data_IF_122077983686
#
_entry.id   IF_122077983686
#
_cell.length_a   1.000
_cell.length_b   1.000
_cell.length_c   1.000
_cell.angle_alpha   90.00
_cell.angle_beta   90.00
_cell.angle_gamma   90.00
#
_symmetry.space_group_name_H-M   'P 1'
#
loop_
_entity.id
_entity.type
_entity.pdbx_description
1 polymer ?
#
# COMPACT_ATOMS: atom_id res chain seq x y z
N UNK A 1 -11.11 19.09 5.28
CA UNK A 1 -10.50 18.59 4.83
C UNK A 1 -9.84 17.79 5.89
N UNK A 2 -9.11 18.25 6.65
CA UNK A 2 -7.64 17.52 7.65
C UNK A 2 -8.94 16.30 8.50
N UNK A 3 -9.93 16.96 9.25
CA UNK A 3 -11.03 16.01 10.05
C UNK A 3 -11.77 15.10 9.49
N UNK A 4 -12.05 14.91 7.88
CA UNK A 4 -12.96 14.12 7.55
C UNK A 4 -12.23 13.00 7.34
N UNK A 5 -10.21 13.19 7.20
CA UNK A 5 -9.32 12.06 6.79
C UNK A 5 -8.90 11.42 7.96
N UNK A 6 -9.12 12.22 8.73
CA UNK A 6 -8.56 11.53 9.98
C UNK A 6 -9.80 10.34 10.80
N UNK A 7 -10.84 11.14 10.50
CA UNK A 7 -12.11 10.15 10.57
C UNK A 7 -12.54 9.12 10.11
N UNK A 8 -12.56 9.42 8.40
CA UNK A 8 -12.01 8.20 7.44
C UNK A 8 -11.13 7.20 8.11
N UNK A 9 -9.91 7.57 8.66
CA UNK A 9 -8.67 7.01 8.83
C UNK A 9 -8.99 5.72 10.26
N UNK A 10 -9.67 6.65 11.26
CA UNK A 10 -10.31 6.06 12.48
C UNK A 10 -11.58 4.92 11.85
N UNK A 11 -12.75 5.08 10.86
CA UNK A 11 -13.55 4.23 10.70
C UNK A 11 -12.96 2.95 10.05
N UNK A 12 -11.81 3.44 9.21
CA UNK A 12 -11.09 2.33 8.21
C UNK A 12 -10.06 0.92 9.55
N UNK A 13 -9.23 1.89 10.30
CA UNK A 13 -8.56 1.07 11.14
C UNK A 13 -9.62 0.12 12.20
N UNK A 14 -10.92 0.62 12.79
CA UNK A 14 -11.86 0.05 13.83
C UNK A 14 -12.87 -0.97 12.63
N UNK A 15 -13.04 -0.89 11.99
CA UNK A 15 -14.20 -1.89 10.97
C UNK A 15 -13.09 -2.47 10.39
N UNK A 16 -12.33 -2.17 9.46
CA UNK A 16 -12.03 -3.08 8.23
C UNK A 16 -10.11 -3.69 8.37
N UNK A 17 -9.64 -2.73 9.06
CA UNK A 17 -7.71 -3.04 8.82
C UNK A 17 -7.51 -3.94 9.61
N UNK A 18 -8.00 -4.35 11.07
CA UNK A 18 -7.81 -5.21 11.79
C UNK A 18 -8.53 -6.91 11.59
N UNK A 19 -9.48 -6.35 11.14
CA UNK A 19 -9.87 -7.77 10.60
C UNK A 19 -9.37 -8.45 9.42
N UNK A 20 -9.33 -7.25 8.49
CA UNK A 20 -8.21 -7.75 6.83
C UNK A 20 -7.03 -8.18 7.90
N UNK A 21 -5.77 -7.63 8.60
CA UNK A 21 -4.62 -8.51 8.93
C UNK A 21 -4.98 -9.63 9.64
N UNK A 22 -6.31 -9.70 10.02
CA UNK A 22 -6.32 -11.46 10.98
C UNK A 22 -6.65 -12.82 9.95
N UNK A 23 -7.09 -12.12 9.08
CA UNK A 23 -7.43 -12.91 7.61
C UNK A 23 -6.46 -13.30 6.33
N UNK A 24 -5.27 -12.47 6.39
CA UNK A 24 -3.93 -12.81 5.86
C UNK A 24 -4.56 -12.47 4.25
N UNK A 25 -3.47 -12.38 3.58
CA UNK A 25 -3.61 -12.16 1.82
C UNK A 25 -4.38 -13.20 1.10
N UNK A 26 -3.83 -14.38 1.69
CA UNK A 26 -4.68 -15.34 0.94
C UNK A 26 -6.55 -15.20 1.00
N UNK A 27 -6.88 -14.31 1.75
CA UNK A 27 -8.76 -14.53 1.24
C UNK A 27 -8.62 -13.84 0.03
N UNK A 28 -10.62 -13.92 0.36
CA UNK A 28 -10.92 -13.74 -1.30
C UNK A 28 -11.03 -12.09 -1.15
N UNK A 29 -11.24 -11.50 -2.75
CA UNK A 29 -11.07 -9.89 -2.42
C UNK A 29 -12.32 -9.65 -2.53
N UNK A 30 -12.55 -8.47 -1.61
CA UNK A 30 -11.19 -6.98 -1.58
C UNK A 30 -10.59 -7.08 -0.42
N UNK A 31 -10.22 -8.29 0.55
CA UNK A 31 -9.78 -8.23 1.51
C UNK A 31 -8.27 -8.18 1.81
N UNK A 32 -7.30 -9.32 0.62
CA UNK A 32 -6.38 -8.95 0.76
C UNK A 32 -5.82 -7.30 0.37
N UNK A 33 -6.34 -6.58 -0.64
CA UNK A 33 -6.16 -5.33 -0.87
C UNK A 33 -6.21 -4.22 1.08
N UNK A 34 -7.01 -4.67 1.46
CA UNK A 34 -7.35 -4.02 2.91
C UNK A 34 -6.53 -4.23 3.71
N UNK A 35 -5.73 -5.67 3.67
CA UNK A 35 -4.57 -6.60 4.08
C UNK A 35 -2.85 -5.65 3.68
N UNK A 36 -3.46 -5.52 3.01
CA UNK A 36 -1.79 -4.89 2.60
C UNK A 36 -1.71 -3.19 3.01
N UNK A 37 -2.62 -2.50 2.07
CA UNK A 37 -2.70 -1.51 2.43
C UNK A 37 -2.86 -0.97 4.19
N UNK A 38 -3.26 -1.80 5.16
CA UNK A 38 -3.19 -1.81 6.50
C UNK A 38 -1.74 -2.19 7.12
N UNK A 39 -0.86 -3.30 6.50
CA UNK A 39 0.51 -3.21 6.45
C UNK A 39 0.97 -1.99 6.29
N UNK A 40 0.68 -1.63 5.14
CA UNK A 40 1.78 -0.33 4.52
C UNK A 40 1.49 1.06 5.38
N UNK A 41 -0.15 1.12 5.48
CA UNK A 41 -0.17 2.47 7.19
C UNK A 41 0.59 2.43 7.80
N UNK A 42 0.87 1.18 8.21
CA UNK A 42 1.87 0.78 9.73
C UNK A 42 3.06 1.23 9.61
N UNK A 43 3.67 0.92 8.45
CA UNK A 43 4.90 1.44 8.37
C UNK A 43 4.86 2.83 7.88
N UNK A 44 4.01 3.22 7.17
CA UNK A 44 3.96 4.77 7.14
C UNK A 44 4.00 5.62 8.55
N UNK A 45 3.04 5.38 9.13
CA UNK A 45 3.19 5.73 10.60
C UNK A 45 4.31 5.45 11.28
N UNK A 46 5.15 4.16 11.67
CA UNK A 46 6.18 4.00 11.79
C UNK A 46 7.59 5.13 11.79
N UNK A 47 7.70 5.11 10.43
CA UNK A 47 8.61 6.04 9.44
C UNK A 47 7.98 7.51 9.92
N UNK A 48 6.78 8.25 9.79
CA UNK A 48 6.90 9.05 10.29
C UNK A 48 7.13 9.63 11.84
N UNK A 49 6.76 8.60 12.88
CA UNK A 49 7.14 8.89 14.28
C UNK A 49 8.88 8.59 13.96
N UNK A 50 9.80 8.23 13.62
CA UNK A 50 11.03 8.38 13.60
C UNK A 50 11.41 9.44 12.53
N UNK A 51 10.67 10.05 11.67
CA UNK A 51 10.82 11.51 11.25
C UNK A 51 11.06 12.44 12.19
N UNK A 52 9.71 12.16 12.77
CA UNK A 52 8.94 13.26 14.29
C UNK A 52 10.76 13.00 14.79
N UNK A 53 11.17 12.30 15.52
CA UNK A 53 11.63 12.05 16.67
C UNK A 53 13.54 12.09 16.40
N UNK A 54 13.62 12.35 14.85
CA UNK A 54 15.34 12.18 14.09
C UNK A 54 15.22 13.73 13.73
N UNK A 55 16.95 14.00 14.17
CA UNK A 55 16.56 15.32 12.81
C UNK A 55 16.97 14.77 11.15
N UNK A 56 16.16 15.72 10.60
CA UNK A 56 15.53 15.46 9.47
C UNK A 56 16.79 16.10 8.40
N UNK A 57 18.04 16.54 8.89
CA UNK A 57 19.09 16.17 7.91
C UNK A 57 20.05 15.75 8.03
N UNK A 58 20.07 14.53 8.94
CA UNK A 58 20.74 12.88 9.16
C UNK A 58 19.78 11.98 8.25
N UNK A 59 18.64 12.18 7.92
CA UNK A 59 17.54 11.08 7.21
C UNK A 59 18.28 11.18 6.10
N UNK A 60 18.42 9.55 5.48
CA UNK A 60 18.87 9.22 4.15
C UNK A 60 18.42 9.50 2.91
N UNK A 61 18.30 9.97 1.96
CA UNK A 61 17.79 10.38 1.19
C UNK A 61 17.02 9.21 0.24
N UNK A 62 17.30 8.27 0.96
CA UNK A 62 16.38 7.00 -0.05
C UNK A 62 14.85 7.06 1.09
N UNK A 63 15.04 7.35 2.38
CA UNK A 63 13.92 7.66 3.19
C UNK A 63 12.63 8.54 3.05
N UNK A 64 12.41 9.56 2.27
CA UNK A 64 11.64 10.42 1.81
C UNK A 64 11.37 9.59 0.74
N UNK A 65 11.98 9.30 -0.04
CA UNK A 65 11.05 7.88 -1.24
C UNK A 65 10.34 6.93 -0.62
N UNK A 66 11.08 6.48 -0.13
CA UNK A 66 9.80 5.14 0.22
C UNK A 66 9.06 5.35 1.60
N UNK A 67 9.08 6.42 1.72
CA UNK A 67 7.98 7.26 3.17
C UNK A 67 6.88 7.11 2.26
N UNK A 68 7.15 8.31 1.12
CA UNK A 68 5.73 8.80 0.24
C UNK A 68 5.33 7.85 -0.43
N UNK A 69 6.08 6.70 -0.75
CA UNK A 69 5.58 5.67 -1.64
C UNK A 69 4.99 4.51 -0.66
N UNK A 70 5.29 4.29 0.88
CA UNK A 70 4.30 3.82 1.98
C UNK A 70 3.43 4.83 1.78
N UNK A 71 3.14 5.48 1.91
CA UNK A 71 1.87 6.35 2.24
C UNK A 71 1.36 6.27 0.71
N UNK A 72 1.57 6.53 -0.76
CA UNK A 72 0.43 6.96 -1.82
C UNK A 72 0.76 5.68 -2.43
N UNK A 73 1.07 4.81 -2.38
CA UNK A 73 1.56 3.41 -3.12
C UNK A 73 0.78 2.12 -2.49
N UNK A 74 1.76 2.04 -1.31
CA UNK A 74 1.47 1.18 -0.29
C UNK A 74 -0.09 1.35 0.27
N UNK A 75 -0.44 2.15 0.95
CA UNK A 75 -1.79 2.38 1.89
C UNK A 75 -2.60 2.81 0.79
N UNK A 76 -2.59 4.09 -0.08
CA UNK A 76 -3.58 4.87 -0.58
C UNK A 76 -3.85 4.27 -1.82
N UNK A 77 -3.57 3.72 -2.66
CA UNK A 77 -3.32 2.79 -4.14
C UNK A 77 -4.00 1.69 -3.33
N UNK A 78 -4.09 0.45 -2.60
CA UNK A 78 -4.26 -0.58 -2.22
C UNK A 78 -5.80 -0.46 -1.25
N UNK A 79 -5.70 0.23 -0.90
CA UNK A 79 -7.37 0.67 0.11
C UNK A 79 -8.29 1.09 -1.04
N UNK A 80 -7.75 2.14 -2.13
CA UNK A 80 -8.76 2.64 -3.55
C UNK A 80 -8.93 1.38 -4.43
N UNK A 81 -7.73 0.34 -4.56
CA UNK A 81 -8.22 -0.99 -5.47
C UNK A 81 -9.01 -1.70 -4.92
N UNK A 82 -9.03 -1.97 -3.31
CA UNK A 82 -9.50 -2.78 -3.10
C UNK A 82 -11.37 -2.50 -2.97
N UNK A 83 -11.57 -0.64 -2.63
CA UNK A 83 -12.84 -0.22 -3.07
C UNK A 83 -13.58 -0.28 -4.25
N UNK A 84 -12.42 0.07 -4.86
CA UNK A 84 -12.66 -0.15 -6.50
C UNK A 84 -13.33 -1.96 -6.77
N UNK A 85 -12.67 -3.24 -6.15
CA UNK A 85 -13.02 -4.26 -6.32
C UNK A 85 -14.44 -4.74 -5.75
N UNK A 86 -14.59 -4.09 -4.12
CA UNK A 86 -16.33 -3.90 -3.99
C UNK A 86 -17.12 -3.48 -4.72
N UNK A 87 -16.85 -2.11 -5.37
CA UNK A 87 -17.75 -1.99 -6.29
C UNK A 87 -18.03 -2.58 -7.81
N UNK A 88 -16.93 -2.81 -8.29
CA UNK A 88 -17.12 -3.91 -9.46
C UNK A 88 -17.86 -4.88 -9.63
N UNK A 89 -17.77 -5.39 -8.32
CA UNK A 89 -18.66 -6.64 -8.14
C UNK A 89 -17.99 -7.87 -8.46
N UNK A 90 -17.95 -9.28 -7.51
CA UNK A 90 -17.84 -10.66 -7.78
C UNK A 90 -17.72 -11.24 -9.28
N UNK A 91 -19.29 -10.24 -10.22
CA UNK A 91 -20.30 -10.57 -11.24
C UNK A 91 -18.83 -10.87 -13.16
N UNK A 92 -17.57 -9.93 -12.77
CA UNK A 92 -16.50 -10.03 -14.29
C UNK A 92 -15.51 -9.62 -13.82
N UNK A 93 -14.74 -10.38 -13.06
CA UNK A 93 -12.94 -10.24 -13.75
C UNK A 93 -13.05 -10.19 -14.90
N UNK A 94 -12.96 -9.43 -15.66
CA UNK A 94 -12.67 -9.71 -17.45
C UNK A 94 -11.42 -11.22 -17.16
N UNK A 95 -10.42 -11.35 -16.10
CA UNK A 95 -9.68 -12.12 -16.24
C UNK A 95 -9.60 -12.37 -14.67
N UNK A 96 -10.22 -14.06 -14.41
CA UNK A 96 -9.41 -14.42 -13.11
C UNK A 96 -8.38 -14.10 -12.21
N UNK A 97 -6.97 -13.95 -12.70
CA UNK A 97 -5.75 -13.84 -12.22
C UNK A 97 -5.31 -12.10 -12.48
N UNK A 98 -6.51 -11.79 -12.92
CA UNK A 98 -5.52 -9.88 -13.15
C UNK A 98 -5.65 -9.32 -11.83
N UNK A 99 -6.77 -9.51 -11.21
CA UNK A 99 -6.72 -8.62 -9.96
C UNK A 99 -5.23 -9.50 -8.74
N UNK A 100 -5.14 -10.81 -8.73
CA UNK A 100 -4.17 -11.30 -7.89
C UNK A 100 -3.10 -10.93 -8.43
N UNK A 101 -2.56 -11.10 -9.20
CA UNK A 101 -1.49 -10.20 -10.36
C UNK A 101 -1.17 -8.90 -9.86
N UNK A 102 -2.34 -8.08 -10.15
CA UNK A 102 -1.70 -6.53 -10.04
C UNK A 102 -1.71 -6.29 -8.34
N UNK A 103 -1.98 -7.20 -7.28
CA UNK A 103 -2.05 -7.22 -5.79
C UNK A 103 -0.67 -7.96 -5.68
N UNK A 104 0.03 -8.40 -6.06
CA UNK A 104 1.09 -8.95 -6.20
C UNK A 104 2.20 -8.16 -6.29
N UNK A 105 2.14 -7.91 -7.90
CA UNK A 105 2.71 -6.87 -8.22
C UNK A 105 3.31 -5.98 -7.82
N UNK A 106 2.14 -4.41 -7.42
CA UNK A 106 2.07 -3.58 -6.59
C UNK A 106 2.71 -3.56 -5.30
N UNK A 107 2.33 -5.04 -4.69
CA UNK A 107 3.06 -4.91 -3.04
C UNK A 107 4.79 -5.55 -3.30
N UNK A 108 4.78 -6.61 -3.84
CA UNK A 108 6.44 -6.94 -4.34
C UNK A 108 7.32 -6.05 -5.35
N UNK A 109 6.43 -5.41 -5.89
CA UNK A 109 7.11 -4.00 -7.01
C UNK A 109 7.52 -2.80 -6.10
N UNK A 110 6.89 -2.47 -4.41
CA UNK A 110 6.88 -1.24 -3.53
C UNK A 110 7.97 -2.08 -2.81
N UNK A 111 8.37 -3.28 -1.98
CA UNK A 111 9.04 -4.53 -1.48
C UNK A 111 10.48 -3.57 -2.64
N UNK A 112 10.45 -4.67 -3.59
CA UNK A 112 11.84 -4.12 -4.22
C UNK A 112 11.96 -2.68 -4.91
N UNK A 113 11.52 -1.64 -5.14
CA UNK A 113 11.41 -0.31 -5.24
C UNK A 113 12.38 -0.08 -3.80
N UNK A 114 12.10 -0.30 -2.47
CA UNK A 114 12.68 0.09 -1.31
C UNK A 114 13.61 -0.54 -1.36
N UNK A 115 13.83 -1.74 -1.03
CA UNK A 115 15.17 -2.02 -1.14
C UNK A 115 16.14 -1.45 -2.28
N UNK A 116 15.90 -1.73 -3.23
CA UNK A 116 16.74 -1.22 -4.70
C UNK A 116 17.22 0.03 -4.46
N UNK A 117 16.31 1.08 -3.66
CA UNK A 117 16.58 2.40 -3.62
C UNK A 117 17.56 2.59 -2.27
N UNK A 118 17.50 1.59 -1.21
CA UNK A 118 18.52 1.80 -0.28
C UNK A 118 19.93 1.17 -1.31
N UNK A 119 19.85 0.42 -1.24
CA UNK A 119 21.00 -0.41 -1.91
C UNK A 119 21.85 0.34 -3.53
N UNK A 120 21.21 0.59 -4.40
CA UNK A 120 21.88 0.87 -5.79
C UNK A 120 21.20 2.57 -5.84
N UNK A 121 19.86 3.47 -5.38
CA UNK A 121 19.78 4.73 -5.34
C UNK A 121 18.66 4.44 -6.67
N UNK A 122 18.24 2.99 -7.08
CA UNK A 122 17.44 2.73 -8.57
C UNK A 122 16.03 2.88 -8.20
N UNK A 123 15.79 3.13 -9.36
CA UNK A 123 13.84 2.54 -9.35
C UNK A 123 13.41 2.01 -10.34
N UNK A 124 13.55 0.81 -10.18
CA UNK A 124 13.32 -0.80 -11.34
C UNK A 124 12.39 -0.86 -10.30
N UNK A 125 12.14 -0.96 -9.26
CA UNK A 125 11.18 -1.42 -8.44
C UNK A 125 9.97 -0.68 -9.07
N UNK A 126 9.58 1.07 -9.15
CA UNK A 126 9.00 1.63 -9.52
C UNK A 126 7.90 1.18 -10.22
N UNK A 127 8.66 0.79 -11.58
CA UNK A 127 8.56 0.05 -12.87
C UNK A 127 7.26 -0.81 -12.54
N UNK A 128 7.88 -2.24 -11.76
CA UNK A 128 7.10 -3.16 -11.33
C UNK A 128 5.80 -2.81 -10.81
N UNK A 129 5.85 -1.64 -9.86
CA UNK A 129 4.62 -1.29 -9.10
C UNK A 129 3.81 -0.64 -10.35
N UNK A 130 4.31 0.18 -10.87
CA UNK A 130 3.40 0.88 -12.02
C UNK A 130 2.53 -0.18 -13.07
N UNK A 131 3.12 -1.52 -13.27
CA UNK A 131 2.68 -2.35 -14.15
C UNK A 131 1.66 -3.40 -13.00
N UNK A 132 1.55 -3.07 -11.60
CA UNK A 132 0.48 -3.92 -10.72
C UNK A 132 -0.34 -2.78 -10.62
N UNK A 133 -0.44 -1.68 -10.76
CA UNK A 133 -1.17 -0.52 -10.94
C UNK A 133 -2.17 -0.36 -12.08
N UNK A 134 -1.66 -0.70 -13.26
CA UNK A 134 -2.29 -0.45 -14.44
C UNK A 134 -3.64 -1.91 -14.73
N UNK A 135 -2.62 -3.17 -14.33
CA UNK A 135 -3.54 -3.90 -13.92
C UNK A 135 -4.68 -4.11 -13.01
N UNK A 136 -4.93 -3.81 -12.04
CA UNK A 136 -5.69 -3.47 -11.28
C UNK A 136 -6.82 -2.79 -11.23
#
# INVERSE_FOLDING_TARGET
FGITLLLGLVFFLARVAWRAVLMGPASESPRPWAFFGTIWLVIYLAMFLYAVNTDFATLPPWYFAAFAHAGFVGMMTNVLLGVLAVRSGSGSAIWSWGEPTALWLMNLGLILFVALKMAADTRLGAIVMGLGVVLG
#
